data_IF_603094082545
#
_entry.id   IF_603094082545
#
_cell.length_a   1.000
_cell.length_b   1.000
_cell.length_c   1.000
_cell.angle_alpha   90.00
_cell.angle_beta   90.00
_cell.angle_gamma   90.00
#
_symmetry.space_group_name_H-M   'P 1'
#
loop_
_entity.id
_entity.type
_entity.pdbx_description
1 polymer ?
#
# COMPACT_ATOMS: atom_id res chain seq x y z
N UNK A 1 36.23 2.55 -15.35
CA UNK A 1 35.05 1.96 -14.68
C UNK A 1 33.77 2.92 -15.51
N UNK A 2 33.61 2.50 -16.53
CA UNK A 2 32.01 2.88 -17.75
C UNK A 2 31.33 3.56 -16.72
N UNK A 3 30.54 4.46 -17.04
CA UNK A 3 29.58 4.98 -16.53
C UNK A 3 28.49 4.51 -16.79
N UNK A 4 27.63 3.96 -15.86
CA UNK A 4 26.66 3.31 -16.27
C UNK A 4 25.56 4.40 -17.48
N UNK A 5 24.77 3.85 -18.27
CA UNK A 5 23.63 4.24 -19.55
C UNK A 5 22.37 4.65 -18.63
N UNK A 6 21.98 5.70 -18.70
CA UNK A 6 20.43 5.73 -18.37
C UNK A 6 19.23 4.98 -18.55
N UNK A 7 18.71 4.30 -18.80
CA UNK A 7 17.74 3.18 -19.08
C UNK A 7 16.44 4.35 -19.43
N UNK A 8 15.25 4.49 -20.28
CA UNK A 8 14.32 4.41 -19.74
C UNK A 8 13.46 3.96 -19.17
N UNK A 9 12.33 4.37 -17.63
CA UNK A 9 11.75 3.61 -16.97
C UNK A 9 10.73 3.20 -17.74
N UNK A 10 10.08 3.10 -18.88
CA UNK A 10 9.29 2.46 -19.36
C UNK A 10 9.70 1.41 -19.82
N UNK A 11 11.05 0.77 -19.75
CA UNK A 11 11.99 -0.15 -20.75
C UNK A 11 11.93 -1.26 -19.73
N UNK A 12 11.98 -0.96 -18.57
CA UNK A 12 12.04 -1.90 -17.42
C UNK A 12 11.17 -2.68 -17.22
N UNK A 13 11.11 -3.75 -16.69
CA UNK A 13 10.67 -5.17 -16.96
C UNK A 13 10.82 -5.79 -15.67
N UNK A 14 9.59 -6.09 -14.61
CA UNK A 14 9.48 -6.49 -13.72
C UNK A 14 10.42 -7.33 -12.81
N UNK A 15 10.99 -7.47 -11.78
CA UNK A 15 11.94 -8.44 -11.65
C UNK A 15 11.61 -9.96 -11.52
N UNK A 16 12.31 -10.70 -11.22
CA UNK A 16 12.30 -12.31 -11.38
C UNK A 16 11.26 -12.81 -10.28
N UNK A 17 10.49 -13.61 -10.25
CA UNK A 17 9.64 -14.27 -9.28
C UNK A 17 10.63 -15.11 -8.24
N UNK A 18 11.00 -14.83 -7.07
CA UNK A 18 11.69 -15.01 -5.31
C UNK A 18 11.68 -16.55 -5.09
N UNK A 19 10.36 -16.02 -5.00
CA UNK A 19 9.44 -17.32 -4.26
C UNK A 19 8.29 -17.98 -4.73
N UNK A 20 8.02 -18.97 -4.93
CA UNK A 20 7.43 -19.94 -5.75
C UNK A 20 6.02 -20.05 -5.54
N UNK A 21 6.06 -19.54 -3.87
CA UNK A 21 4.16 -19.55 -2.94
C UNK A 21 4.48 -18.81 -2.25
N UNK A 22 3.69 -18.09 -1.49
CA UNK A 22 3.38 -17.50 -0.52
C UNK A 22 3.00 -18.83 0.78
N UNK A 23 3.16 -18.01 1.82
CA UNK A 23 2.97 -19.23 2.75
C UNK A 23 1.08 -19.60 3.15
N UNK A 24 0.67 -20.20 3.02
CA UNK A 24 -1.29 -20.65 3.50
C UNK A 24 -1.15 -19.43 4.50
N UNK A 25 -1.09 -18.95 5.25
CA UNK A 25 -0.89 -17.82 6.40
C UNK A 25 -0.82 -16.50 5.49
N UNK A 26 0.03 -16.28 5.23
CA UNK A 26 -0.06 -15.07 4.27
C UNK A 26 -0.95 -14.96 3.08
N UNK A 27 -1.13 -15.99 2.46
CA UNK A 27 -2.16 -16.02 1.41
C UNK A 27 -3.58 -15.54 2.05
N UNK A 28 -3.91 -16.22 3.43
CA UNK A 28 -5.76 -15.59 3.87
C UNK A 28 -5.31 -14.23 4.21
N UNK A 29 -4.02 -13.52 4.95
CA UNK A 29 -4.08 -12.16 5.07
C UNK A 29 -4.05 -11.37 3.74
N UNK A 30 -3.24 -11.36 3.00
CA UNK A 30 -3.51 -10.80 1.69
C UNK A 30 -4.97 -11.41 1.17
N UNK A 31 -5.85 -12.25 1.31
CA UNK A 31 -7.00 -12.49 0.10
C UNK A 31 -8.08 -11.30 1.51
N UNK A 32 -7.85 -10.97 2.69
CA UNK A 32 -8.47 -10.38 3.69
C UNK A 32 -8.40 -8.81 3.58
N UNK A 33 -6.89 -8.48 3.45
CA UNK A 33 -6.90 -7.31 2.87
C UNK A 33 -6.99 -6.60 1.42
N UNK A 34 -7.02 -7.39 1.05
CA UNK A 34 -6.97 -7.03 -1.00
C UNK A 34 -8.55 -6.77 -1.48
N UNK A 35 -9.61 -7.63 -0.10
CA UNK A 35 -10.88 -7.26 -0.33
C UNK A 35 -11.40 -6.37 0.11
N UNK A 36 -10.66 -5.34 0.99
CA UNK A 36 -10.74 -3.94 1.64
C UNK A 36 -10.70 -3.52 0.99
N UNK A 37 -8.74 -3.07 0.51
CA UNK A 37 -8.13 -2.31 -0.27
C UNK A 37 -8.15 -2.35 -1.91
N UNK A 38 -8.21 -3.68 -2.44
CA UNK A 38 -7.64 -4.40 -3.89
C UNK A 38 -8.40 -3.88 -4.77
N UNK A 39 -9.93 -3.38 -5.13
CA UNK A 39 -10.92 -2.48 -5.77
C UNK A 39 -10.23 -1.50 -6.21
N UNK A 40 -9.29 -0.47 -5.47
CA UNK A 40 -8.63 0.45 -6.05
C UNK A 40 -7.11 0.33 -6.16
N UNK A 41 -6.58 -0.61 -6.30
CA UNK A 41 -5.14 -0.87 -6.49
C UNK A 41 -5.03 -1.01 -8.20
N UNK A 42 -5.85 -1.38 -9.23
CA UNK A 42 -6.00 -1.64 -9.90
C UNK A 42 -5.33 -2.26 -10.60
N UNK A 43 -4.98 -3.58 -9.86
CA UNK A 43 -4.54 -5.51 -9.98
C UNK A 43 -5.31 -6.05 -9.86
N UNK A 44 -5.53 -7.28 -10.12
CA UNK A 44 -5.95 -8.46 -9.66
C UNK A 44 -5.44 -9.07 -8.35
N UNK A 45 -6.17 -9.77 -7.47
CA UNK A 45 -5.84 -10.42 -6.56
C UNK A 45 -4.34 -11.17 -6.84
N UNK A 46 -4.90 -11.82 -8.17
CA UNK A 46 -3.53 -12.95 -8.21
C UNK A 46 -2.19 -11.91 -8.92
N UNK A 47 -2.45 -10.98 -9.52
CA UNK A 47 -1.54 -9.83 -10.38
C UNK A 47 -0.45 -9.46 -8.62
N UNK A 48 -1.85 -9.12 -7.75
CA UNK A 48 -1.36 -8.41 -6.36
C UNK A 48 -0.25 -9.48 -5.59
N UNK A 49 -0.62 -10.71 -5.70
CA UNK A 49 -0.08 -12.40 -5.09
C UNK A 49 1.55 -12.38 -5.61
N UNK A 50 1.67 -12.38 -7.05
CA UNK A 50 2.51 -12.92 -8.35
C UNK A 50 3.73 -11.18 -7.24
N UNK A 51 2.79 -9.94 -7.56
CA UNK A 51 3.95 -8.96 -7.07
C UNK A 51 4.79 -9.00 -5.40
N UNK A 52 3.71 -10.06 -4.52
CA UNK A 52 4.50 -10.29 -3.54
C UNK A 52 5.66 -11.19 -3.50
N UNK A 53 5.54 -12.29 -4.44
CA UNK A 53 6.15 -13.21 -4.79
C UNK A 53 7.47 -13.07 -5.71
N UNK A 54 7.83 -11.45 -5.50
CA UNK A 54 9.25 -10.98 -5.96
C UNK A 54 10.02 -10.40 -4.97
N UNK A 55 9.22 -9.89 -4.09
CA UNK A 55 10.04 -9.55 -2.70
C UNK A 55 10.39 -10.48 -1.98
N UNK A 56 11.89 -9.56 -1.46
CA UNK A 56 12.67 -10.57 -0.72
C UNK A 56 12.21 -11.23 0.44
N UNK A 57 11.37 -10.74 1.20
CA UNK A 57 10.74 -11.07 2.76
C UNK A 57 9.81 -10.86 1.66
N UNK A 58 8.27 -10.99 1.62
CA UNK A 58 6.78 -11.42 1.45
C UNK A 58 5.65 -11.00 2.64
N UNK A 59 6.62 -11.67 4.02
CA UNK A 59 5.83 -11.49 5.08
C UNK A 59 6.25 -10.12 5.70
N UNK A 60 7.35 -8.95 5.38
CA UNK A 60 7.48 -7.86 5.69
C UNK A 60 6.53 -7.10 4.89
N UNK A 61 6.10 -7.09 3.56
CA UNK A 61 5.77 -6.66 2.44
C UNK A 61 3.93 -6.86 3.03
N UNK A 62 3.76 -7.92 3.24
CA UNK A 62 2.62 -8.64 3.69
C UNK A 62 2.16 -7.00 4.71
N UNK A 63 2.56 -7.53 5.76
CA UNK A 63 2.72 -6.66 7.23
C UNK A 63 2.43 -5.03 6.75
N UNK A 64 3.45 -4.21 5.84
CA UNK A 64 2.99 -3.26 5.02
C UNK A 64 2.18 -3.35 4.90
N UNK A 65 1.65 -3.76 3.99
CA UNK A 65 0.28 -3.85 3.41
C UNK A 65 -1.15 -4.13 4.24
N UNK A 66 -0.74 -4.49 5.70
CA UNK A 66 -1.86 -4.71 6.43
C UNK A 66 -2.09 -3.61 7.24
N UNK A 67 -0.70 -2.62 7.21
CA UNK A 67 -0.75 -1.36 8.11
C UNK A 67 -1.18 -0.77 7.73
N UNK A 68 -1.30 -0.48 5.95
CA UNK A 68 -1.47 0.30 5.25
C UNK A 68 -3.65 0.43 4.94
N UNK A 69 -3.79 -1.15 5.07
CA UNK A 69 -5.55 -1.33 5.39
C UNK A 69 -5.79 -1.08 6.59
N UNK A 70 -5.37 -1.13 7.65
CA UNK A 70 -5.71 -0.74 9.15
C UNK A 70 -5.71 0.86 9.20
N UNK A 71 -5.12 1.55 8.84
CA UNK A 71 -5.01 2.75 8.43
C UNK A 71 -5.87 3.67 7.84
N UNK A 72 -6.02 3.12 6.86
CA UNK A 72 -7.31 3.05 5.73
C UNK A 72 -8.80 3.39 6.70
N UNK A 73 -8.70 1.61 7.27
CA UNK A 73 -10.00 1.37 8.21
C UNK A 73 -9.89 2.24 9.20
N UNK A 74 -9.07 2.86 10.00
CA UNK A 74 -9.39 3.67 11.05
C UNK A 74 -9.40 5.03 10.82
N UNK A 75 -8.68 5.18 9.89
CA UNK A 75 -9.63 6.87 8.71
C UNK A 75 -11.13 6.90 8.35
N UNK A 76 -11.50 5.61 7.63
CA UNK A 76 -12.91 5.56 7.61
C UNK A 76 -14.15 5.69 8.92
N UNK A 77 -13.67 4.90 10.03
CA UNK A 77 -14.45 4.83 11.55
C UNK A 77 -14.39 6.33 12.01
N UNK A 78 -13.02 6.92 12.13
CA UNK A 78 -12.83 7.74 12.92
C UNK A 78 -13.55 9.41 12.09
N UNK A 79 -13.58 9.18 10.98
CA UNK A 79 -13.39 10.81 9.89
C UNK A 79 -14.76 10.34 8.78
N UNK A 80 -15.37 9.56 8.31
CA UNK A 80 -16.50 9.25 7.34
C UNK A 80 -17.38 8.14 8.14
N UNK A 81 -17.41 7.87 9.07
CA UNK A 81 -18.15 6.93 9.76
C UNK A 81 -19.21 5.95 9.09
N UNK A 82 -17.49 5.42 8.26
CA UNK A 82 -17.70 3.88 7.21
C UNK A 82 -18.15 4.33 5.74
N UNK A 83 -18.72 6.01 5.74
CA UNK A 83 -19.05 6.06 4.47
C UNK A 83 -17.79 5.63 3.46
N UNK A 84 -17.96 5.48 2.59
CA UNK A 84 -17.43 5.35 1.04
C UNK A 84 -17.00 6.33 0.36
N UNK A 85 -15.85 7.36 0.03
CA UNK A 85 -15.80 8.02 -1.05
C UNK A 85 -16.14 7.51 -2.38
N UNK A 86 -16.10 8.62 -3.60
CA UNK A 86 -15.58 7.98 -4.66
C UNK A 86 -14.26 7.57 -4.82
N UNK A 87 -14.55 6.63 -5.60
CA UNK A 87 -13.32 5.64 -6.60
C UNK A 87 -12.18 6.44 -6.63
N UNK A 88 -12.03 7.75 -6.86
CA UNK A 88 -11.12 8.21 -6.97
C UNK A 88 -10.33 8.67 -6.10
N UNK A 89 -10.89 9.30 -5.03
CA UNK A 89 -11.05 9.70 -3.60
C UNK A 89 -10.30 8.75 -2.74
N UNK A 90 -10.73 7.58 -2.82
CA UNK A 90 -10.05 6.65 -2.29
C UNK A 90 -8.68 6.13 -2.52
N UNK A 91 -8.59 5.73 -4.11
CA UNK A 91 -7.62 5.78 -4.84
C UNK A 91 -6.35 6.63 -4.19
N UNK A 92 -6.32 7.92 -3.73
CA UNK A 92 -5.97 9.30 -3.31
C UNK A 92 -5.36 8.89 -2.05
N UNK A 93 -6.63 8.32 -0.90
CA UNK A 93 -5.78 7.82 0.17
C UNK A 93 -5.47 6.53 0.79
N UNK A 94 -5.31 5.60 -0.72
CA UNK A 94 -4.26 4.86 -0.54
C UNK A 94 -3.27 4.81 -0.77
N UNK A 95 -3.05 6.10 -1.72
CA UNK A 95 -1.61 6.53 -2.33
C UNK A 95 -0.88 7.28 -1.65
N UNK A 96 -1.73 8.28 -1.08
CA UNK A 96 -1.37 8.96 0.48
C UNK A 96 -0.58 7.82 1.69
N UNK A 97 -1.34 6.46 1.81
CA UNK A 97 -1.16 5.61 3.01
C UNK A 97 0.25 4.89 2.47
N UNK A 98 0.90 4.56 1.05
CA UNK A 98 1.85 4.42 0.46
C UNK A 98 2.72 4.78 0.70
N UNK A 99 2.57 6.17 0.44
CA UNK A 99 3.49 7.46 0.58
C UNK A 99 3.98 7.74 1.91
N UNK A 100 3.32 7.45 3.09
CA UNK A 100 3.35 7.15 4.33
C UNK A 100 4.23 6.32 4.95
N UNK A 101 3.74 5.01 4.15
CA UNK A 101 4.90 3.73 4.87
C UNK A 101 5.47 3.75 4.05
N UNK A 102 6.34 4.31 3.07
CA UNK A 102 7.28 4.04 2.77
C UNK A 102 8.61 5.97 3.64
N UNK A 103 7.83 6.23 4.66
CA UNK A 103 8.44 7.32 5.30
C UNK A 103 8.11 8.68 5.19
N UNK A 104 6.85 8.95 4.32
CA UNK A 104 6.80 10.39 3.50
C UNK A 104 5.91 11.13 4.82
N UNK A 105 6.59 11.67 5.48
CA UNK A 105 5.79 12.73 6.99
C UNK A 105 5.18 13.93 6.23
N UNK A 106 5.62 14.36 5.52
CA UNK A 106 5.24 15.65 4.86
C UNK A 106 4.05 15.67 4.06
N UNK A 107 3.20 16.06 4.78
CA UNK A 107 1.69 16.23 4.15
C UNK A 107 1.27 16.88 3.05
N UNK A 108 2.20 17.91 2.46
CA UNK A 108 1.50 18.69 1.37
C UNK A 108 2.44 17.24 0.07
N UNK A 109 3.25 16.41 0.26
CA UNK A 109 3.47 15.38 -0.62
C UNK A 109 2.77 14.58 -1.12
N UNK A 110 1.31 14.38 -0.46
CA UNK A 110 0.71 13.11 -0.12
C UNK A 110 -0.24 12.92 -1.40
N UNK A 111 -0.45 13.99 -2.02
CA UNK A 111 -1.34 14.31 -3.24
C UNK A 111 -2.89 13.74 -2.43
N UNK A 112 -3.20 14.76 -1.50
CA UNK A 112 -4.36 14.51 -0.54
C UNK A 112 -3.99 16.23 0.19
N UNK A 113 -5.28 16.67 -0.16
CA UNK A 113 -5.93 18.19 1.21
C UNK A 113 -4.24 18.11 2.41
N UNK A 114 -4.34 18.71 3.06
CA UNK A 114 -3.52 19.04 4.17
C UNK A 114 -4.10 18.10 5.26
N UNK A 115 -5.52 18.52 6.02
CA UNK A 115 -6.06 18.15 7.03
C UNK A 115 -6.45 16.76 6.94
N UNK A 116 -6.63 16.12 5.69
CA UNK A 116 -6.40 14.66 5.26
C UNK A 116 -5.44 14.09 5.70
N UNK A 117 -4.51 14.52 5.06
CA UNK A 117 -2.98 13.72 5.07
C UNK A 117 -2.52 13.81 6.37
N UNK A 118 -2.64 14.70 7.42
CA UNK A 118 -2.75 14.64 8.64
C UNK A 118 -3.48 13.55 9.58
N UNK A 119 -4.27 13.79 8.83
CA UNK A 119 -5.45 12.55 9.43
C UNK A 119 -5.13 11.12 9.56
N UNK A 120 -4.43 11.08 8.55
CA UNK A 120 -4.06 9.56 7.57
C UNK A 120 -3.07 9.19 8.16
N UNK A 121 -1.70 9.95 8.45
CA UNK A 121 -0.48 10.15 9.49
C UNK A 121 -0.67 10.02 10.68
N UNK A 122 -1.69 10.02 11.11
CA UNK A 122 -2.17 10.25 12.61
C UNK A 122 -2.35 8.65 12.97
N UNK A 123 -3.68 8.36 11.61
CA UNK A 123 -4.27 7.26 11.46
C UNK A 123 -2.84 6.07 11.94
N UNK A 124 -1.48 6.21 10.31
CA UNK A 124 -0.92 4.97 10.58
C UNK A 124 -0.08 5.06 11.61
N UNK A 125 0.19 6.54 12.45
CA UNK A 125 1.22 5.99 13.43
C UNK A 125 1.03 5.84 14.58
N UNK A 126 -0.45 5.73 14.78
CA UNK A 126 -1.49 5.25 15.88
C UNK A 126 -1.25 3.86 15.90
N UNK A 127 -0.99 2.89 15.03
CA UNK A 127 -0.58 1.33 14.84
C UNK A 127 0.28 0.74 15.58
N UNK A 128 1.59 1.31 15.94
CA UNK A 128 2.87 1.25 16.53
C UNK A 128 2.44 1.48 17.99
N UNK A 129 1.59 1.97 18.32
CA UNK A 129 1.15 2.23 20.30
C UNK A 129 0.23 1.33 20.68
N UNK A 130 0.52 0.22 20.50
CA UNK A 130 -0.45 -1.10 21.61
C UNK A 130 0.67 -1.51 22.03
#
# INVERSE_FOLDING_TARGET
MTDPEPIDPSQLSPGPIRNESLAPELLEQVQAMYDVIGPYLGTTLEQFEINLMRDMHPEDEVAIWCSITAAWLDYHEKYLGDDLLPDEDEKKLIGALIAISTGVEDVEKLGVPTDIGRKLLDCYDSLGKE
#
